data_IF_978196699154
#
_entry.id   IF_978196699154
#
_cell.length_a   1.000
_cell.length_b   1.000
_cell.length_c   1.000
_cell.angle_alpha   90.00
_cell.angle_beta   90.00
_cell.angle_gamma   90.00
#
_symmetry.space_group_name_H-M   'P 1'
#
loop_
_entity.id
_entity.type
_entity.pdbx_description
1 polymer ?
#
# COMPACT_ATOMS: atom_id res chain seq x y z
N UNK A 1 0.26 -19.46 -5.75
CA UNK A 1 0.93 -18.84 -6.48
C UNK A 1 1.06 -17.61 -5.79
N UNK A 2 2.58 -17.62 -5.51
CA UNK A 2 3.08 -16.25 -5.03
C UNK A 2 3.04 -14.88 -6.01
N UNK A 3 2.43 -14.37 -5.79
CA UNK A 3 1.39 -13.32 -6.22
C UNK A 3 2.53 -12.08 -6.37
N UNK A 4 3.46 -11.95 -7.23
CA UNK A 4 5.05 -10.97 -7.21
C UNK A 4 4.35 -9.09 -6.91
N UNK A 5 4.23 -8.73 -5.95
CA UNK A 5 3.97 -6.92 -5.87
C UNK A 5 4.89 -6.63 -7.11
N UNK A 6 4.18 -5.75 -7.96
CA UNK A 6 4.87 -4.51 -8.87
C UNK A 6 6.23 -3.72 -8.23
N UNK A 7 6.97 -3.20 -8.08
CA UNK A 7 7.86 -2.11 -7.31
C UNK A 7 6.98 -0.95 -6.91
N UNK A 8 5.77 -0.33 -7.80
CA UNK A 8 5.24 0.09 -7.48
C UNK A 8 4.46 0.17 -6.36
N UNK A 9 3.62 -1.14 -6.17
CA UNK A 9 2.94 -1.50 -5.24
C UNK A 9 3.39 -1.84 -3.33
N UNK A 10 4.89 -2.14 -3.66
CA UNK A 10 5.64 -2.38 -2.64
C UNK A 10 6.49 -1.26 -2.28
N UNK A 11 6.17 0.07 -2.99
CA UNK A 11 6.67 1.08 -2.28
C UNK A 11 5.44 1.93 -1.87
N UNK A 12 4.67 1.63 -2.32
CA UNK A 12 3.40 2.46 -1.79
C UNK A 12 3.21 1.55 -0.37
N UNK A 13 3.42 0.34 -0.13
CA UNK A 13 2.99 -0.27 0.90
C UNK A 13 3.92 -0.24 2.17
N UNK A 14 5.51 -0.02 1.72
CA UNK A 14 6.60 0.74 2.76
C UNK A 14 6.11 2.25 2.98
N UNK A 15 5.88 2.58 2.01
CA UNK A 15 5.56 4.31 2.12
C UNK A 15 4.38 4.48 3.49
N UNK A 16 3.42 3.83 3.18
CA UNK A 16 2.48 3.25 4.42
C UNK A 16 2.59 3.10 5.43
N UNK A 17 3.38 2.01 5.36
CA UNK A 17 4.06 1.09 6.92
C UNK A 17 4.52 2.20 7.89
N UNK A 18 5.25 2.51 6.98
CA UNK A 18 6.50 4.27 7.71
C UNK A 18 5.54 5.80 8.83
N UNK A 19 3.80 5.16 8.41
CA UNK A 19 3.30 6.05 8.51
C UNK A 19 2.48 5.68 9.46
N UNK A 20 2.50 6.20 10.80
CA UNK A 20 1.74 5.97 12.28
C UNK A 20 0.07 5.95 12.18
N UNK A 21 -0.54 6.66 11.20
CA UNK A 21 -1.83 6.36 10.55
C UNK A 21 -2.49 5.37 9.64
N UNK A 22 -1.60 4.82 9.23
CA UNK A 22 -1.47 3.56 8.27
C UNK A 22 -1.73 3.64 6.90
N UNK A 23 -1.89 4.91 6.35
CA UNK A 23 -2.70 6.06 5.05
C UNK A 23 -1.74 5.69 4.10
N UNK A 24 -2.53 4.57 3.10
CA UNK A 24 -1.95 4.52 1.79
C UNK A 24 -1.62 5.78 0.78
N UNK A 25 -2.48 7.06 1.06
CA UNK A 25 -2.44 8.06 0.51
C UNK A 25 -1.61 9.09 1.96
N UNK A 26 -0.54 9.86 0.64
CA UNK A 26 -0.36 9.86 -0.57
C UNK A 26 0.56 9.35 -1.03
N UNK A 27 0.06 8.32 -2.65
CA UNK A 27 0.84 7.86 -3.27
C UNK A 27 1.70 8.42 -3.99
N UNK A 28 3.55 8.19 -4.13
CA UNK A 28 4.01 8.80 -4.71
C UNK A 28 3.95 9.13 -6.08
N UNK A 29 4.18 10.41 -6.23
CA UNK A 29 3.91 11.47 -7.61
C UNK A 29 4.17 10.77 -8.71
N UNK A 30 4.86 9.54 -9.07
CA UNK A 30 4.76 9.02 -10.57
C UNK A 30 2.99 7.86 -10.44
N UNK A 31 2.61 8.36 -9.47
CA UNK A 31 1.54 6.84 -9.56
C UNK A 31 -0.09 7.75 -9.65
N UNK A 32 -0.35 8.09 -10.76
CA UNK A 32 -1.88 9.32 -10.42
C UNK A 32 -2.52 8.43 -11.81
N UNK A 33 -3.80 8.94 -11.62
CA UNK A 33 -4.86 8.46 -13.13
C UNK A 33 -5.15 6.99 -12.78
N UNK A 34 -5.06 6.48 -13.66
CA UNK A 34 -5.37 5.15 -13.91
C UNK A 34 -4.58 3.96 -13.50
N UNK A 35 -2.90 4.57 -13.22
CA UNK A 35 -1.75 3.74 -12.69
C UNK A 35 -2.52 4.04 -11.02
N UNK A 36 -3.10 4.92 -10.14
CA UNK A 36 -3.46 4.70 -8.87
C UNK A 36 -4.43 3.82 -9.29
N UNK A 37 -5.74 3.94 -9.78
CA UNK A 37 -6.55 2.71 -9.45
C UNK A 37 -6.12 1.65 -9.52
N UNK A 38 -4.93 1.01 -10.51
CA UNK A 38 -4.30 -0.35 -10.70
C UNK A 38 -4.07 -0.69 -9.63
N UNK A 39 -3.04 -0.34 -9.01
CA UNK A 39 -2.67 -0.10 -7.45
C UNK A 39 -3.07 -0.45 -6.80
N UNK A 40 -4.44 0.48 -6.51
CA UNK A 40 -5.57 0.09 -5.34
C UNK A 40 -6.32 -1.20 -5.78
N UNK A 41 -6.75 -1.51 -6.28
CA UNK A 41 -7.51 -2.44 -6.76
C UNK A 41 -6.73 -3.87 -6.58
N UNK A 42 -5.22 -3.78 -7.20
CA UNK A 42 -4.30 -4.64 -6.79
C UNK A 42 -4.44 -4.84 -5.22
N UNK A 43 -3.66 -4.19 -4.69
CA UNK A 43 -3.58 -3.83 -3.16
C UNK A 43 -5.07 -4.62 -2.44
N UNK A 44 -6.18 -4.09 -3.01
CA UNK A 44 -7.42 -4.48 -2.56
C UNK A 44 -7.77 -5.86 -2.86
N UNK A 45 -7.48 -6.50 -3.99
CA UNK A 45 -7.91 -7.85 -4.11
C UNK A 45 -6.66 -8.83 -3.80
N UNK A 46 -5.91 -8.50 -3.19
CA UNK A 46 -4.84 -9.03 -1.94
C UNK A 46 -5.09 -9.17 -0.48
N UNK A 47 -5.94 -8.23 -0.42
CA UNK A 47 -6.50 -8.06 0.98
C UNK A 47 -5.09 -7.41 2.09
N UNK A 48 -4.13 -5.96 0.95
CA UNK A 48 -3.41 -5.64 1.58
C UNK A 48 -4.04 -4.58 2.06
N UNK A 49 -4.90 -3.81 1.48
CA UNK A 49 -5.62 -2.37 1.64
C UNK A 49 -6.77 -2.84 2.04
N UNK A 50 -7.62 -1.94 2.89
CA UNK A 50 -8.98 -2.40 3.15
C UNK A 50 -9.18 -0.52 2.96
N UNK A 51 -10.91 -0.48 2.74
CA UNK A 51 -11.09 0.88 2.20
C UNK A 51 -11.89 0.86 3.93
N UNK A 52 -11.37 2.35 4.28
CA UNK A 52 -12.15 3.62 5.09
C UNK A 52 -13.89 4.40 4.22
N UNK A 53 -14.14 4.58 5.02
CA UNK A 53 -15.19 5.49 4.62
C UNK A 53 -16.04 6.68 5.39
N UNK A 54 -15.56 7.31 5.28
CA UNK A 54 -15.44 8.77 6.25
C UNK A 54 -16.48 9.37 5.05
N UNK A 55 -17.34 10.60 6.09
CA UNK A 55 -18.29 11.54 5.59
C UNK A 55 -17.24 12.32 4.59
N UNK A 56 -17.62 11.90 3.47
CA UNK A 56 -17.27 13.22 2.14
C UNK A 56 -15.92 12.44 1.72
N UNK A 57 -15.57 11.35 1.90
CA UNK A 57 -14.32 10.49 1.12
C UNK A 57 -14.18 9.86 1.87
N UNK A 58 -13.25 8.57 0.25
CA UNK A 58 -12.51 7.02 0.76
C UNK A 58 -11.13 7.23 1.09
N UNK A 59 -10.99 6.26 2.38
CA UNK A 59 -9.27 6.30 2.51
C UNK A 59 -9.00 5.06 2.25
N UNK A 60 -7.55 4.65 1.91
CA UNK A 60 -7.05 3.41 1.40
C UNK A 60 -6.02 3.02 2.89
N UNK A 61 -6.38 2.05 3.91
CA UNK A 61 -5.45 1.54 4.79
C UNK A 61 -5.16 0.32 5.09
N UNK A 62 -3.88 0.35 5.62
CA UNK A 62 -3.22 -1.26 5.62
C UNK A 62 -4.08 -1.91 6.28
N UNK A 63 -4.15 -3.15 6.07
CA UNK A 63 -4.75 -4.43 6.93
C UNK A 63 -3.21 -5.02 8.22
N UNK A 64 -3.54 -5.88 8.50
CA UNK A 64 -2.14 -6.37 9.29
C UNK A 64 -1.20 -6.93 8.52
N UNK A 65 -2.56 -7.95 7.27
CA UNK A 65 -1.09 -8.41 6.11
C UNK A 65 -0.56 -7.16 5.22
N UNK A 66 -1.26 -6.11 4.83
CA UNK A 66 -0.07 -5.16 4.20
C UNK A 66 1.06 -4.50 4.61
N UNK A 67 0.51 -4.51 6.40
CA UNK A 67 1.62 -3.86 7.01
C UNK A 67 2.66 -5.15 7.78
N UNK A 68 2.45 -6.08 7.21
CA UNK A 68 3.64 -7.07 7.21
C UNK A 68 4.03 -7.57 6.30
N UNK A 69 3.83 -7.11 5.20
CA UNK A 69 4.53 -6.94 3.72
C UNK A 69 5.11 -5.45 3.97
N UNK A 70 4.44 -4.67 4.01
CA UNK A 70 5.51 -3.10 4.26
C UNK A 70 6.32 -3.44 5.04
N UNK A 71 6.36 -3.76 6.08
CA UNK A 71 7.69 -3.62 7.17
C UNK A 71 8.69 -4.54 6.84
N UNK A 72 8.04 -5.72 5.99
CA UNK A 72 8.98 -6.38 5.93
C UNK A 72 10.08 -6.56 5.10
N UNK A 73 10.04 -5.47 4.28
CA UNK A 73 10.74 -5.16 3.04
C UNK A 73 12.14 -4.01 3.32
N UNK A 74 11.99 -3.47 4.56
CA UNK A 74 12.67 -2.69 5.55
C UNK A 74 14.16 -3.28 6.14
N UNK A 75 14.74 -4.57 5.75
CA UNK A 75 15.79 -5.02 6.69
C UNK A 75 16.55 -5.73 5.56
N UNK A 76 17.33 -5.71 4.25
CA UNK A 76 18.12 -6.35 3.53
C UNK A 76 19.30 -5.16 3.53
N UNK A 77 20.13 -4.43 4.43
CA UNK A 77 21.09 -4.01 4.02
C UNK A 77 21.39 -3.13 5.42
N UNK A 78 22.11 -4.00 6.10
CA UNK A 78 23.31 -4.05 6.82
C UNK A 78 24.50 -4.80 6.73
N UNK A 79 25.46 -4.37 6.04
CA UNK A 79 26.54 -5.40 5.88
C UNK A 79 27.52 -5.22 7.08
#
# INVERSE_FOLDING_TARGET
MKTELTPTQAAALQLAARRPDGRLDPLPQNIRGAARDSVIQGLLSRALITRCFYPGHVEYHLTAAGLAVGGSQAIDGSD
#
